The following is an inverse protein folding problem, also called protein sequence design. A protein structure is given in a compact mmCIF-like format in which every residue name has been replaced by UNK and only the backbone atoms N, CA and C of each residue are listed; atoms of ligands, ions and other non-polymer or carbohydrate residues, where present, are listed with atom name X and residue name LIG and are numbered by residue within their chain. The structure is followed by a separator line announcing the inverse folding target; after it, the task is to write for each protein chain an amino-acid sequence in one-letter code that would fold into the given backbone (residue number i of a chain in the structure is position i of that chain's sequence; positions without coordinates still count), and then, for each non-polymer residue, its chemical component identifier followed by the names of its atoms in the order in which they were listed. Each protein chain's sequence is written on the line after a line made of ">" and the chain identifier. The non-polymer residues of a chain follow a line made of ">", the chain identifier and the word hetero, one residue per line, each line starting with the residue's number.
data_IF_888437055551
#
_entry.id   IF_888437055551
#
_cell.length_a   1.000
_cell.length_b   1.000
_cell.length_c   1.000
_cell.angle_alpha   90.00
_cell.angle_beta   90.00
_cell.angle_gamma   90.00
#
_symmetry.space_group_name_H-M   'P 1'
#
loop_
_entity.id
_entity.type
_entity.pdbx_description
1 polymer ?
#
# COMPACT_ATOMS: atom_id res chain seq x y z
N UNK A 1 -15.80 -19.28 12.54
CA UNK A 1 -14.63 -18.35 12.84
C UNK A 1 -15.85 -17.47 11.70
N UNK A 2 -15.78 -15.81 12.86
CA UNK A 2 -16.81 -14.90 12.00
C UNK A 2 -16.15 -13.96 11.24
N UNK A 3 -16.96 -13.08 10.41
CA UNK A 3 -16.04 -11.94 9.97
C UNK A 3 -15.59 -10.93 10.76
N UNK A 4 -14.09 -10.77 10.72
CA UNK A 4 -13.95 -9.51 11.59
C UNK A 4 -14.59 -7.48 10.92
N UNK A 5 -15.05 -7.65 9.80
CA UNK A 5 -15.91 -6.33 9.43
C UNK A 5 -16.72 -6.22 9.87
N UNK A 6 -17.80 -7.44 9.75
CA UNK A 6 -19.13 -7.79 10.06
C UNK A 6 -20.13 -8.09 11.05
N UNK A 7 -20.14 -7.63 12.42
CA UNK A 7 -20.83 -8.42 13.59
C UNK A 7 -21.59 -9.78 13.35
N UNK A 8 -21.78 -10.83 13.22
CA UNK A 8 -22.55 -11.55 13.70
C UNK A 8 -22.10 -12.56 12.09
N UNK A 9 -21.47 -12.35 11.13
CA UNK A 9 -21.51 -13.25 9.74
C UNK A 9 -20.96 -14.04 9.87
N UNK A 10 -20.91 -15.29 9.61
CA UNK A 10 -19.76 -16.31 9.63
C UNK A 10 -18.93 -16.34 8.52
N UNK A 11 -17.68 -16.84 8.37
CA UNK A 11 -17.23 -16.61 6.70
C UNK A 11 -17.25 -18.42 6.27
N UNK A 12 -17.35 -18.38 5.37
CA UNK A 12 -17.55 -19.82 4.88
C UNK A 12 -16.05 -20.20 3.72
N UNK A 13 -15.64 -21.47 4.10
CA UNK A 13 -14.45 -21.55 3.38
C UNK A 13 -14.93 -21.74 1.62
N UNK A 14 -13.47 -21.50 1.04
CA UNK A 14 -13.07 -21.63 -0.17
C UNK A 14 -12.17 -21.01 -0.47
N UNK A 15 -11.81 -20.78 -1.74
CA UNK A 15 -10.18 -20.66 -2.64
C UNK A 15 -10.17 -19.03 -3.32
N UNK A 16 -9.27 -18.47 -2.68
CA UNK A 16 -8.73 -17.21 -3.99
C UNK A 16 -8.64 -17.57 -4.99
N UNK A 17 -8.60 -16.69 -6.49
CA UNK A 17 -8.87 -16.92 -7.60
C UNK A 17 -6.95 -16.84 -7.95
N UNK A 18 -6.57 -17.95 -8.42
CA UNK A 18 -5.06 -17.94 -8.16
C UNK A 18 -4.31 -18.09 -7.05
N UNK A 19 -4.74 -18.26 -5.85
CA UNK A 19 -4.24 -18.32 -4.31
C UNK A 19 -4.31 -19.23 -3.26
N UNK A 20 -4.61 -18.86 -2.08
CA UNK A 20 -4.37 -20.12 -1.34
C UNK A 20 -5.59 -20.08 -0.80
N UNK A 21 -6.54 -21.01 0.14
CA UNK A 21 -7.92 -21.68 0.65
C UNK A 21 -7.66 -20.34 1.70
N UNK A 22 -9.24 -19.94 1.73
CA UNK A 22 -9.25 -18.95 2.30
C UNK A 22 -10.52 -19.08 2.89
N UNK A 23 -11.56 -18.02 3.94
CA UNK A 23 -12.61 -18.04 4.27
C UNK A 23 -13.26 -16.98 3.82
N UNK A 24 -14.16 -16.58 3.07
CA UNK A 24 -14.59 -15.46 2.38
C UNK A 24 -16.06 -15.02 3.28
N UNK A 25 -16.15 -13.59 3.30
CA UNK A 25 -17.64 -13.25 3.97
C UNK A 25 -18.55 -13.27 2.83
N UNK A 26 -19.86 -13.66 3.05
CA UNK A 26 -20.74 -13.42 2.15
C UNK A 26 -20.97 -12.25 1.83
N UNK A 27 -21.08 -11.53 2.41
CA UNK A 27 -21.49 -10.00 2.82
C UNK A 27 -20.97 -8.95 2.42
N UNK A 28 -19.54 -8.68 2.81
CA UNK A 28 -18.32 -7.63 2.75
C UNK A 28 -17.26 -8.17 1.38
N UNK A 29 -17.86 -9.50 1.04
CA UNK A 29 -16.66 -10.25 0.08
C UNK A 29 -14.73 -10.11 0.65
N UNK A 30 -14.61 -9.81 1.72
CA UNK A 30 -13.56 -10.16 2.50
C UNK A 30 -13.05 -11.29 2.89
N UNK A 31 -12.14 -11.33 2.71
CA UNK A 31 -11.40 -12.85 2.72
C UNK A 31 -10.21 -13.12 3.58
N UNK A 32 -10.31 -14.15 4.59
CA UNK A 32 -9.54 -14.42 5.93
C UNK A 32 -8.56 -15.60 5.33
N UNK A 33 -7.58 -15.34 5.60
CA UNK A 33 -6.25 -16.70 4.58
C UNK A 33 -5.76 -17.07 6.32
N UNK A 34 -5.67 -18.07 7.14
CA UNK A 34 -4.59 -18.57 7.72
C UNK A 34 -3.31 -18.81 7.57
N UNK A 35 -2.46 -18.75 8.57
CA UNK A 35 -0.90 -18.66 8.30
C UNK A 35 -0.56 -19.92 7.41
N UNK A 36 -1.16 -21.11 7.96
CA UNK A 36 -1.10 -22.24 7.63
C UNK A 36 -1.46 -22.54 5.88
N UNK A 37 -2.13 -21.79 5.56
CA UNK A 37 -3.14 -21.81 4.27
C UNK A 37 -2.33 -20.97 3.49
N UNK A 38 -1.66 -19.65 3.71
CA UNK A 38 -0.60 -18.93 3.43
C UNK A 38 0.71 -19.98 2.86
N UNK A 39 0.83 -20.23 3.76
CA UNK A 39 2.44 -20.38 4.07
C UNK A 39 2.35 -21.87 3.11
N UNK A 40 1.90 -22.84 3.02
CA UNK A 40 1.56 -23.84 1.94
C UNK A 40 1.63 -23.15 0.55
N UNK A 41 0.66 -22.38 0.21
CA UNK A 41 0.31 -22.25 -1.07
C UNK A 41 1.11 -21.15 -1.54
N UNK A 42 2.44 -20.49 -0.81
CA UNK A 42 3.66 -19.39 -0.83
C UNK A 42 4.63 -20.45 -1.59
N UNK A 43 5.02 -21.75 -0.34
CA UNK A 43 5.76 -22.42 -0.81
C UNK A 43 5.95 -23.64 -1.96
N UNK A 44 4.54 -23.37 -2.59
CA UNK A 44 4.27 -23.71 -4.34
C UNK A 44 4.54 -23.23 -5.26
N UNK A 45 4.97 -21.34 -4.97
CA UNK A 45 5.31 -20.53 -5.74
C UNK A 45 6.73 -20.94 -6.34
N UNK A 46 6.89 -20.23 -7.26
CA UNK A 46 8.40 -20.84 -7.73
C UNK A 46 9.72 -20.12 -6.98
N UNK A 47 10.14 -20.30 -6.51
CA UNK A 47 11.36 -19.49 -5.61
C UNK A 47 11.50 -18.28 -6.02
N UNK A 48 11.54 -17.28 -5.72
CA UNK A 48 11.34 -16.06 -6.05
C UNK A 48 12.22 -15.72 -6.83
N UNK A 49 12.37 -15.45 -8.09
CA UNK A 49 13.09 -13.94 -8.69
C UNK A 49 12.74 -12.93 -7.69
N UNK A 50 13.73 -12.37 -7.13
CA UNK A 50 13.40 -11.65 -5.72
C UNK A 50 13.09 -10.17 -6.96
N UNK A 51 11.56 -10.39 -7.23
CA UNK A 51 10.85 -9.42 -7.33
C UNK A 51 11.53 -8.13 -6.04
N UNK A 52 12.73 -7.53 -7.28
CA UNK A 52 12.63 -6.50 -5.91
C UNK A 52 11.32 -5.33 -5.76
N UNK A 53 11.50 -5.89 -4.17
CA UNK A 53 10.18 -4.97 -3.73
C UNK A 53 10.67 -3.96 -3.32
N UNK A 54 11.92 -3.43 -3.71
CA UNK A 54 12.10 -2.35 -3.80
C UNK A 54 11.69 -1.47 -5.50
N UNK A 55 11.01 -2.27 -6.28
CA UNK A 55 10.81 -1.63 -7.63
C UNK A 55 9.30 -1.56 -7.85
N UNK A 56 8.71 -2.21 -7.25
CA UNK A 56 6.81 -1.65 -7.56
C UNK A 56 6.78 -0.83 -5.99
N UNK A 57 6.72 0.40 -6.52
CA UNK A 57 6.34 1.90 -6.46
C UNK A 57 5.13 1.67 -6.38
N UNK A 58 4.13 1.04 -5.76
CA UNK A 58 2.88 0.53 -6.39
C UNK A 58 2.24 1.71 -6.61
N UNK A 59 1.90 3.70 -6.03
CA UNK A 59 1.53 4.64 -6.03
C UNK A 59 2.19 5.03 -7.92
N UNK A 60 2.54 4.38 -8.66
CA UNK A 60 2.59 4.73 -9.60
C UNK A 60 1.65 3.60 -10.88
N UNK A 61 0.74 2.83 -10.31
CA UNK A 61 0.21 1.95 -10.99
C UNK A 61 -1.25 1.97 -11.11
N UNK A 62 -1.90 2.21 -12.32
CA UNK A 62 -3.47 2.39 -12.77
C UNK A 62 -4.26 1.12 -12.76
N UNK A 63 -4.86 0.65 -11.61
CA UNK A 63 -6.06 -0.30 -11.60
C UNK A 63 -7.33 0.32 -11.38
N UNK A 64 -8.00 -0.30 -12.04
CA UNK A 64 -9.31 -0.40 -11.56
C UNK A 64 -9.93 -0.77 -10.26
N UNK A 65 -9.62 -0.42 -9.25
CA UNK A 65 -9.54 -0.67 -7.79
C UNK A 65 -10.23 0.32 -7.00
N UNK A 66 -11.63 -0.08 -6.17
CA UNK A 66 -12.16 0.74 -5.72
C UNK A 66 -12.24 0.30 -4.48
N UNK A 67 -11.54 0.35 -2.81
CA UNK A 67 -11.60 0.05 -1.70
C UNK A 67 -13.03 0.21 -0.67
N UNK A 68 -12.51 -1.17 0.00
CA UNK A 68 -13.95 -1.89 0.85
C UNK A 68 -14.18 0.03 1.04
N UNK A 69 -15.61 0.10 1.52
CA UNK A 69 -16.25 0.79 2.51
C UNK A 69 -16.10 0.48 4.10
N UNK A 70 -15.28 -0.73 3.77
CA UNK A 70 -14.68 -1.24 5.46
C UNK A 70 -13.58 -1.10 5.81
N UNK A 71 -12.23 -0.46 5.03
CA UNK A 71 -10.96 -0.44 5.00
C UNK A 71 -10.65 0.09 5.98
N UNK A 72 -11.43 0.89 6.82
CA UNK A 72 -10.98 1.88 7.64
C UNK A 72 -11.21 1.57 8.51
N UNK A 73 -11.91 0.43 9.05
CA UNK A 73 -12.42 -0.20 10.61
C UNK A 73 -11.38 -0.77 10.99
N UNK A 74 -10.94 -1.00 12.32
CA UNK A 74 -9.85 -1.95 12.46
C UNK A 74 -10.56 -3.13 12.97
N UNK A 75 -9.97 -4.04 13.34
CA UNK A 75 -10.70 -5.29 12.85
C UNK A 75 -10.23 -6.46 13.96
N UNK A 76 -10.94 -7.63 14.55
CA UNK A 76 -9.73 -8.30 15.33
C UNK A 76 -9.85 -9.13 14.83
N UNK A 77 -8.71 -10.21 14.55
CA UNK A 77 -8.64 -11.81 13.97
C UNK A 77 -9.23 -12.42 14.33
N UNK A 78 -9.68 -13.85 12.88
CA UNK A 78 -11.16 -14.40 13.35
C UNK A 78 -10.34 -16.04 14.18
N UNK A 79 -9.00 -16.07 14.07
CA UNK A 79 -8.73 -16.99 14.40
C UNK A 79 -7.87 -16.98 16.21
N UNK A 80 -7.38 -15.45 16.45
CA UNK A 80 -6.54 -15.12 17.64
C UNK A 80 -8.00 -14.61 18.75
N UNK A 81 -8.35 -13.58 18.02
CA UNK A 81 -9.17 -12.40 18.64
C UNK A 81 -7.89 -11.08 18.58
N UNK A 82 -6.62 -11.39 18.25
CA UNK A 82 -5.96 -10.11 18.48
C UNK A 82 -6.18 -9.07 17.59
N UNK A 83 -5.93 -8.02 17.66
CA UNK A 83 -5.90 -6.34 16.59
C UNK A 83 -5.26 -7.00 15.33
N UNK A 84 -5.74 -6.85 14.35
CA UNK A 84 -5.17 -6.91 13.28
C UNK A 84 -4.54 -5.60 12.78
N UNK A 85 -2.68 -5.89 12.68
CA UNK A 85 -1.94 -4.55 12.20
C UNK A 85 -2.40 -4.27 10.77
N UNK A 86 -2.20 -3.01 10.42
CA UNK A 86 -2.83 -2.38 9.54
C UNK A 86 -1.32 -1.75 8.26
N UNK A 87 -0.96 -2.53 7.29
CA UNK A 87 -0.06 -2.03 6.24
C UNK A 87 -0.54 -1.25 5.13
N UNK A 88 -0.62 -0.24 4.82
CA UNK A 88 -0.81 0.67 3.58
C UNK A 88 -0.56 0.34 2.05
N UNK A 89 -0.98 -0.16 1.56
CA UNK A 89 -0.89 -0.41 -0.56
C UNK A 89 -1.24 1.20 -1.16
N UNK A 90 -0.31 1.73 -1.34
CA UNK A 90 -0.81 3.08 -2.29
C UNK A 90 -0.88 2.88 -3.86
N UNK A 91 -1.75 2.65 -4.62
CA UNK A 91 -2.13 2.51 -5.98
C UNK A 91 -2.42 4.30 -6.17
N UNK A 92 -2.04 4.60 -7.81
CA UNK A 92 -2.16 5.73 -8.41
C UNK A 92 -2.91 6.77 -7.68
N UNK A 93 -4.35 6.33 -7.77
CA UNK A 93 -5.99 7.13 -7.62
C UNK A 93 -6.58 6.68 -6.19
N UNK A 94 -6.25 5.25 -5.46
CA UNK A 94 -6.55 5.26 -4.59
C UNK A 94 -5.22 4.81 -3.14
N UNK A 95 -5.73 4.20 -2.57
CA UNK A 95 -4.97 3.03 -1.36
C UNK A 95 -5.77 2.04 -0.76
N UNK A 96 -5.65 1.28 0.22
CA UNK A 96 -5.91 0.45 0.93
C UNK A 96 -4.81 -0.13 2.38
N UNK A 97 -5.44 -0.92 3.03
CA UNK A 97 -4.76 -1.23 4.17
C UNK A 97 -4.94 -2.82 4.07
N UNK A 98 -3.64 -3.25 4.04
CA UNK A 98 -3.89 -4.33 3.90
C UNK A 98 -4.01 -4.94 5.56
N UNK A 99 -4.67 -5.91 5.96
CA UNK A 99 -4.35 -5.98 7.73
C UNK A 99 -3.75 -8.01 8.20
N UNK A 100 -3.29 -7.81 9.04
CA UNK A 100 -2.17 -8.84 9.49
C UNK A 100 -2.45 -9.11 10.92
N UNK A 101 -3.06 -10.25 11.27
CA UNK A 101 -2.69 -10.59 13.00
C UNK A 101 -1.27 -11.29 13.31
N UNK A 102 -0.66 -10.18 14.45
CA UNK A 102 0.91 -9.84 14.48
C UNK A 102 0.96 -11.32 15.86
N UNK A 103 0.20 -11.57 15.85
CA UNK A 103 0.14 -13.01 16.74
C UNK A 103 0.08 -14.43 15.87
N UNK A 104 -1.00 -14.68 15.30
CA UNK A 104 -0.86 -15.51 14.67
C UNK A 104 -0.32 -15.95 13.10
N UNK A 105 -0.27 -14.28 12.70
CA UNK A 105 0.37 -13.95 11.19
C UNK A 105 -0.76 -14.69 10.30
N UNK A 106 -2.29 -15.03 10.46
CA UNK A 106 -3.20 -14.75 9.38
C UNK A 106 -3.56 -13.47 8.85
N UNK A 107 -4.20 -13.26 7.74
CA UNK A 107 -4.50 -12.14 6.76
C UNK A 107 -5.26 -11.68 6.16
N UNK A 108 -6.05 -10.71 6.42
CA UNK A 108 -7.02 -9.89 5.81
C UNK A 108 -7.09 -9.56 5.11
N UNK A 109 -7.62 -9.73 3.67
CA UNK A 109 -8.19 -9.28 2.49
C UNK A 109 -9.69 -8.75 2.64
N UNK A 110 -9.42 -7.32 2.19
CA UNK A 110 -11.28 -6.94 2.12
C UNK A 110 -11.62 -6.94 0.41
N UNK A 111 -12.67 -6.91 -0.22
CA UNK A 111 -12.92 -7.36 -1.16
C UNK A 111 -11.93 -6.79 -2.79
N UNK A 112 -11.25 -7.52 -2.90
CA UNK A 112 -11.02 -7.14 -4.33
C UNK A 112 -9.14 -6.96 -3.80
N UNK A 113 -8.83 -7.21 -2.76
CA UNK A 113 -7.34 -6.79 -2.39
C UNK A 113 -6.53 -7.48 -3.24
N UNK A 114 -7.00 -9.03 -2.68
CA UNK A 114 -6.09 -9.88 -2.94
C UNK A 114 -5.60 -10.19 -4.61
N UNK A 115 -6.77 -9.78 -5.41
CA UNK A 115 -6.62 -9.70 -6.96
C UNK A 115 -5.27 -8.11 -6.98
N UNK A 116 -5.38 -7.39 -6.65
CA UNK A 116 -4.64 -6.26 -6.37
C UNK A 116 -2.97 -7.06 -6.30
N UNK A 117 -3.14 -7.17 -5.05
CA UNK A 117 -1.44 -8.07 -4.41
C UNK A 117 -0.97 -8.59 -5.43
N UNK A 118 -2.13 -9.19 -6.50
CA UNK A 118 -1.65 -10.63 -7.65
C UNK A 118 -1.12 -9.63 -8.75
N UNK A 119 -1.58 -8.19 -9.46
CA UNK A 119 -1.39 -7.60 -10.26
C UNK A 119 -0.33 -7.01 -9.76
N UNK A 120 0.55 -6.35 -8.32
CA UNK A 120 1.37 -5.81 -7.96
C UNK A 120 2.38 -6.52 -7.38
N UNK A 121 2.52 -8.37 -7.78
CA UNK A 121 2.97 -9.00 -7.19
C UNK A 121 3.64 -9.39 -6.17
N UNK A 122 3.01 -8.26 -5.11
CA UNK A 122 3.13 -8.65 -3.44
C UNK A 122 2.04 -9.73 -2.99
N UNK A 123 1.51 -10.30 -3.51
CA UNK A 123 0.82 -11.70 -2.96
C UNK A 123 2.05 -12.66 -2.77
N UNK A 124 2.88 -13.30 -3.08
CA UNK A 124 3.74 -13.71 -2.63
C UNK A 124 4.62 -13.26 -1.48
N UNK A 125 5.04 -12.26 -1.31
CA UNK A 125 5.63 -11.52 -0.37
C UNK A 125 5.43 -10.78 0.43
N UNK A 126 3.71 -11.07 1.57
CA UNK A 126 3.16 -9.98 1.97
C UNK A 126 3.97 -9.69 3.37
N UNK A 127 4.71 -10.64 3.69
CA UNK A 127 5.83 -10.41 4.84
C UNK A 127 6.44 -8.95 4.73
N UNK A 128 6.83 -8.68 3.64
CA UNK A 128 7.15 -7.41 3.34
C UNK A 128 7.27 -6.53 2.76
N UNK A 129 5.38 -6.55 3.21
CA UNK A 129 4.48 -5.37 2.65
C UNK A 129 4.77 -4.95 4.73
N UNK A 130 4.70 -5.19 5.59
CA UNK A 130 4.54 -4.83 6.56
C UNK A 130 5.91 -4.90 7.47
N UNK A 131 6.98 -5.04 6.60
CA UNK A 131 8.65 -4.09 7.03
C UNK A 131 8.55 -3.19 7.23
N UNK A 132 9.56 -2.99 8.39
CA UNK A 132 9.67 -1.47 8.49
C UNK A 132 10.46 -0.78 7.12
N UNK A 133 11.39 -1.88 6.05
CA UNK A 133 11.81 -0.70 5.09
C UNK A 133 10.43 0.19 4.78
N UNK A 134 9.92 -1.25 3.64
CA UNK A 134 8.81 -0.89 3.10
C UNK A 134 7.58 0.11 3.74
N UNK A 135 7.29 0.05 4.76
CA UNK A 135 6.60 1.68 5.29
C UNK A 135 7.37 2.54 5.80
N UNK A 136 8.79 2.46 5.35
CA UNK A 136 9.52 4.12 5.65
C UNK A 136 9.21 4.49 4.52
N UNK A 137 9.74 3.64 2.86
CA UNK A 137 9.61 4.04 1.46
C UNK A 137 8.21 4.18 1.39
N UNK A 138 7.30 4.07 1.79
CA UNK A 138 5.31 4.19 1.42
C UNK A 138 5.61 5.43 1.84
N UNK A 139 6.06 5.48 3.32
CA UNK A 139 5.67 7.55 4.18
C UNK A 139 7.07 8.21 3.46
N UNK A 140 8.07 8.26 2.92
CA UNK A 140 8.51 9.03 2.05
C UNK A 140 7.89 9.29 0.85
N UNK A 141 7.58 8.49 -0.21
CA UNK A 141 6.64 8.19 -1.49
C UNK A 141 5.13 9.73 -1.11
N UNK A 142 4.75 9.07 0.37
CA UNK A 142 3.54 10.11 0.44
C UNK A 142 3.76 11.34 0.73
N UNK A 143 4.82 11.56 1.51
CA UNK A 143 5.01 12.98 1.99
C UNK A 143 5.56 14.11 0.47
N UNK A 144 6.33 13.14 -0.25
CA UNK A 144 6.43 13.64 -1.72
C UNK A 144 5.70 14.40 -2.10
N UNK A 145 4.58 13.22 -2.45
CA UNK A 145 3.51 13.71 -3.63
C UNK A 145 2.73 14.67 -2.50
N UNK A 146 2.01 14.94 -0.87
CA UNK A 146 1.66 15.46 -0.05
C UNK A 146 2.44 17.20 -0.13
N UNK A 147 3.60 17.02 -0.50
CA UNK A 147 4.60 18.14 -1.09
C UNK A 147 4.06 18.84 -2.62
N UNK A 148 4.24 18.39 -3.27
CA UNK A 148 3.71 18.43 -4.82
C UNK A 148 2.70 18.87 -4.72
N UNK A 149 1.58 18.13 -4.16
CA UNK A 149 0.12 18.64 -4.31
C UNK A 149 -0.03 20.03 -3.95
N UNK A 150 0.56 20.58 -2.24
CA UNK A 150 0.54 21.63 -1.54
C UNK A 150 0.97 22.44 -2.20
N UNK A 151 2.05 22.35 -2.70
CA UNK A 151 2.92 23.11 -3.93
C UNK A 151 2.17 23.82 -5.53
N UNK A 152 1.45 22.86 -5.88
CA UNK A 152 0.49 23.21 -6.97
C UNK A 152 -0.97 23.72 -6.21
N UNK A 153 -1.46 23.61 -5.25
CA UNK A 153 -2.23 24.37 -4.65
C UNK A 153 -2.16 25.50 -4.43
N UNK A 154 -0.29 25.69 -4.07
CA UNK A 154 -0.86 27.45 -3.52
C UNK A 154 -0.27 27.89 -4.78
N UNK A 155 0.66 27.35 -5.89
CA UNK A 155 1.45 28.47 -6.93
C UNK A 155 0.28 28.36 -8.26
N UNK A 156 -0.82 27.54 -8.07
CA UNK A 156 -1.86 26.69 -9.52
C UNK A 156 -0.28 25.92 -10.16
N UNK A 157 -0.98 25.03 -10.99
CA UNK A 157 -0.54 24.17 -11.87
C UNK A 157 0.33 24.62 -12.74
N UNK A 158 0.75 25.66 -13.39
CA UNK A 158 1.33 26.05 -14.38
C UNK A 158 2.74 26.26 -13.66
N UNK A 159 2.65 27.69 -12.88
CA UNK A 159 4.01 27.77 -11.96
C UNK A 159 4.40 26.71 -10.68
N UNK A 160 3.77 25.74 -10.56
CA UNK A 160 4.17 24.28 -9.92
C UNK A 160 5.11 23.97 -10.50
N UNK A 161 4.39 23.22 -12.01
CA UNK A 161 5.25 22.77 -13.18
C UNK A 161 6.81 23.29 -13.15
N UNK A 162 6.55 24.81 -13.40
CA UNK A 162 8.10 24.99 -13.81
C UNK A 162 8.88 24.97 -12.40
N UNK A 163 8.45 24.75 -11.18
CA UNK A 163 8.95 25.37 -9.92
C UNK A 163 9.74 23.22 -10.14
N UNK A 164 8.81 22.35 -9.71
CA UNK A 164 8.86 20.75 -10.26
C UNK A 164 10.35 20.65 -11.13
N UNK A 165 10.44 21.37 -12.23
CA UNK A 165 11.22 21.01 -13.36
C UNK A 165 12.77 21.71 -13.20
N UNK A 166 12.23 22.80 -12.35
CA UNK A 166 13.52 23.35 -11.94
C UNK A 166 14.52 22.42 -10.61
N UNK A 167 13.62 22.68 -9.90
CA UNK A 167 14.20 21.87 -9.10
C UNK A 167 15.04 20.07 -9.20
N UNK A 168 14.28 19.40 -10.16
CA UNK A 168 14.84 18.15 -10.67
C UNK A 168 16.29 18.86 -11.48
N UNK A 169 16.53 20.07 -12.23
CA UNK A 169 17.40 20.20 -13.03
C UNK A 169 18.24 20.43 -12.03
N UNK A 170 18.44 21.61 -10.69
CA UNK A 170 19.00 21.24 -10.12
C UNK A 170 20.25 20.44 -8.79
N UNK A 171 18.86 19.62 -8.93
CA UNK A 171 19.00 18.47 -7.70
C UNK A 171 20.32 17.71 -8.46
N UNK A 172 20.18 17.60 -10.37
CA UNK A 172 21.08 17.07 -10.88
C UNK A 172 21.96 17.93 -11.19
N UNK A 173 22.57 18.71 -10.99
CA UNK A 173 23.78 19.96 -11.55
C UNK A 173 24.54 19.87 -10.93
N UNK A 174 26.02 20.20 -10.77
CA UNK A 174 27.04 20.22 -10.04
C UNK A 174 26.85 21.42 -8.75
N UNK A 175 26.46 22.22 -9.74
CA UNK A 175 26.10 23.98 -8.57
C UNK A 175 24.47 24.06 -8.40
N UNK A 176 23.63 23.33 -8.53
CA UNK A 176 22.45 23.61 -8.13
C UNK A 176 22.15 24.48 -6.85
N UNK A 177 22.58 23.95 -6.04
CA UNK A 177 22.97 24.60 -4.80
C UNK A 177 22.51 26.54 -4.84
N UNK A 178 23.71 25.92 -5.84
CA UNK A 178 24.02 27.93 -6.20
C UNK A 178 22.29 28.57 -6.60
N UNK A 179 22.01 28.15 -7.48
CA UNK A 179 20.84 28.27 -7.98
C UNK A 179 19.41 28.73 -7.04
N UNK A 180 19.85 27.60 -6.26
CA UNK A 180 18.38 27.18 -4.96
C UNK A 180 19.15 28.60 -4.02
N UNK A 181 20.04 28.80 -3.95
CA UNK A 181 20.12 30.55 -2.83
C UNK A 181 20.13 31.33 -3.79
N UNK A 182 20.08 31.90 -5.16
CA UNK A 182 19.99 32.86 -6.33
C UNK A 182 18.08 32.74 -6.12
N UNK A 183 17.77 31.99 -5.90
CA UNK A 183 16.19 31.90 -5.83
C UNK A 183 15.38 32.67 -4.41
N UNK A 184 16.34 32.11 -3.52
CA UNK A 184 15.97 32.53 -2.09
C UNK A 184 16.45 34.03 -1.46
N UNK A 185 17.77 34.24 -2.13
CA UNK A 185 17.90 36.08 -1.90
C UNK A 185 16.82 36.88 -2.92
N UNK A 186 16.25 36.21 -3.93
CA UNK A 186 15.09 37.24 -4.41
C UNK A 186 13.67 37.48 -3.60
N UNK A 187 13.39 36.05 -2.35
CA UNK A 187 12.65 36.88 -1.61
C UNK A 187 12.59 36.94 -0.05
N UNK A 188 14.26 37.02 0.64
CA UNK A 188 14.46 37.69 0.88
C UNK A 188 15.34 39.40 1.26
N UNK A 189 14.74 39.96 -0.10
CA UNK A 189 15.12 41.23 -0.15
C UNK A 189 14.41 42.08 -0.01
N UNK A 190 13.75 41.94 0.89
CA UNK A 190 12.22 43.27 1.69
C UNK A 190 13.41 43.54 2.91
#
# INVERSE_FOLDING_TARGET
>A
MECPKQKGVRLNEGQLAAGPTAYGCPECHGNWISTEHYSRWQAEQSPPERASVAEVAPSMVELDFAASELDNRAALCPDCSHYLVRARVNLKHTAFYLERCPNCKGIWCDRGEWQVLQQLGLHTHIDSVFSSEWQNRVRELEQAERERQATADKLGLDLAQQVFQLAEKLENHPNGDFGVAYLMRRFNSE
#
